data_IF_486680806890
#
_entry.id   IF_486680806890
#
_cell.length_a   1.000
_cell.length_b   1.000
_cell.length_c   1.000
_cell.angle_alpha   90.00
_cell.angle_beta   90.00
_cell.angle_gamma   90.00
#
_symmetry.space_group_name_H-M   'P 1'
#
loop_
_entity.id
_entity.type
_entity.pdbx_description
1 polymer ?
#
# COMPACT_ATOMS: atom_id res chain seq x y z
N UNK A 1 -13.09 -2.14 -2.50
CA UNK A 1 -12.12 -2.35 -3.13
C UNK A 1 -11.41 -2.19 -3.95
N UNK A 2 -10.31 -2.78 -4.25
CA UNK A 2 -8.96 -2.17 -4.80
C UNK A 2 -8.46 -3.65 -5.33
N UNK A 3 -7.38 -3.17 -6.63
CA UNK A 3 -6.73 -4.57 -7.12
C UNK A 3 -5.17 -4.69 -6.56
N UNK A 4 -4.90 -6.00 -6.84
CA UNK A 4 -3.02 -6.36 -6.46
C UNK A 4 -2.70 -6.98 -7.61
N UNK A 5 -1.89 -6.55 -7.99
CA UNK A 5 -1.57 -6.94 -9.55
C UNK A 5 -0.13 -6.95 -9.38
N UNK A 6 0.31 -8.20 -9.45
CA UNK A 6 2.01 -8.83 -9.31
C UNK A 6 2.65 -9.21 -10.82
N UNK A 7 3.53 -8.62 -10.74
CA UNK A 7 4.64 -9.32 -11.92
C UNK A 7 5.77 -9.55 -11.80
N UNK A 8 6.29 -10.30 -12.47
CA UNK A 8 8.10 -10.51 -12.75
C UNK A 8 8.68 -10.13 -13.92
N UNK A 9 7.91 -9.44 -14.80
CA UNK A 9 8.54 -9.40 -16.35
C UNK A 9 9.69 -7.75 -15.79
N UNK A 10 10.36 -8.37 -17.08
CA UNK A 10 11.49 -6.95 -17.14
C UNK A 10 10.63 -6.17 -17.37
N UNK A 11 10.84 -4.53 -17.43
CA UNK A 11 10.19 -3.34 -17.54
C UNK A 11 8.91 -3.32 -17.88
N UNK A 12 8.11 -4.18 -17.24
CA UNK A 12 6.51 -3.64 -17.07
C UNK A 12 6.13 -2.57 -16.19
N UNK A 13 5.96 -2.70 -15.14
CA UNK A 13 5.20 -1.51 -14.31
C UNK A 13 6.07 -0.17 -14.50
N UNK A 14 7.74 -0.29 -14.71
CA UNK A 14 8.29 1.07 -14.81
C UNK A 14 8.42 1.44 -16.18
N UNK A 15 8.23 1.05 -16.61
CA UNK A 15 8.59 1.67 -18.27
C UNK A 15 7.01 1.26 -19.56
N UNK A 16 6.25 1.46 -19.20
CA UNK A 16 5.09 0.89 -20.14
C UNK A 16 4.58 2.24 -20.49
N UNK A 17 4.68 3.23 -20.00
CA UNK A 17 4.15 4.62 -20.59
C UNK A 17 2.96 4.72 -20.95
N UNK A 18 2.37 4.83 -22.41
CA UNK A 18 1.02 5.26 -22.74
C UNK A 18 0.43 3.66 -23.28
N UNK A 19 1.40 2.33 -23.43
CA UNK A 19 1.21 1.52 -24.11
C UNK A 19 0.19 0.54 -23.43
N UNK A 20 -0.87 0.49 -23.76
CA UNK A 20 -1.64 -1.07 -22.95
C UNK A 20 -0.84 -2.03 -23.09
N UNK A 21 -0.98 -3.00 -21.73
CA UNK A 21 -0.44 -3.84 -21.72
C UNK A 21 -1.85 -5.15 -21.83
N UNK A 22 -1.51 -6.67 -21.16
CA UNK A 22 -2.59 -7.63 -20.95
C UNK A 22 -1.97 -8.29 -20.20
N UNK A 23 -2.96 -9.30 -19.30
CA UNK A 23 -3.33 -10.08 -19.02
C UNK A 23 -4.01 -11.31 -19.64
N UNK A 24 -3.13 -12.79 -19.28
CA UNK A 24 -4.31 -13.91 -19.99
C UNK A 24 -5.41 -14.07 -18.68
N UNK A 25 -6.30 -14.63 -19.12
CA UNK A 25 -7.73 -14.99 -17.77
C UNK A 25 -6.67 -15.60 -16.58
N UNK A 26 -6.14 -16.39 -17.02
CA UNK A 26 -5.28 -17.26 -16.06
C UNK A 26 -4.55 -16.74 -15.19
N UNK A 27 -4.18 -15.27 -15.55
CA UNK A 27 -3.92 -14.59 -14.48
C UNK A 27 -4.71 -14.06 -13.58
N UNK A 28 -6.05 -14.31 -13.30
CA UNK A 28 -6.56 -13.63 -12.58
C UNK A 28 -7.21 -14.90 -11.10
N UNK A 29 -6.75 -14.15 -10.38
CA UNK A 29 -6.20 -15.43 -9.11
C UNK A 29 -6.84 -15.09 -7.88
N UNK A 30 -7.03 -15.86 -6.82
CA UNK A 30 -8.19 -15.93 -5.74
C UNK A 30 -9.17 -15.46 -5.95
N UNK A 31 -10.37 -14.44 -5.49
CA UNK A 31 -11.67 -13.97 -5.83
C UNK A 31 -11.72 -13.23 -6.92
N UNK A 32 -10.97 -13.07 -7.83
CA UNK A 32 -10.81 -11.74 -8.75
C UNK A 32 -11.47 -12.60 -10.56
N UNK A 33 -12.20 -12.51 -10.58
CA UNK A 33 -12.85 -13.23 -12.30
C UNK A 33 -12.91 -11.70 -13.41
N UNK A 34 -13.53 -11.91 -14.22
CA UNK A 34 -13.78 -11.43 -14.99
C UNK A 34 -15.08 -10.35 -14.99
N UNK A 35 -16.09 -10.64 -14.22
CA UNK A 35 -16.93 -9.98 -13.90
C UNK A 35 -17.02 -9.10 -13.04
N UNK A 36 -15.93 -8.75 -12.17
CA UNK A 36 -15.39 -7.88 -10.92
C UNK A 36 -14.09 -6.64 -11.78
N UNK A 37 -14.25 -7.12 -12.95
CA UNK A 37 -13.19 -5.94 -13.85
C UNK A 37 -14.09 -4.50 -13.97
N UNK A 38 -13.17 -3.46 -13.63
CA UNK A 38 -14.06 -2.18 -12.99
C UNK A 38 -12.98 -1.42 -13.79
N UNK A 39 -13.44 -0.49 -14.45
CA UNK A 39 -12.27 1.00 -14.99
C UNK A 39 -11.90 1.74 -13.70
N UNK A 40 -10.94 2.41 -13.98
CA UNK A 40 -10.54 3.00 -13.12
C UNK A 40 -10.14 3.11 -11.30
N UNK A 41 -10.13 1.59 -11.45
CA UNK A 41 -10.18 0.92 -9.95
C UNK A 41 -8.75 1.50 -9.48
N UNK A 42 -8.51 1.76 -8.42
CA UNK A 42 -7.49 1.52 -7.17
C UNK A 42 -6.70 0.36 -7.57
N UNK A 43 -5.41 0.78 -7.82
CA UNK A 43 -4.56 -0.70 -7.71
C UNK A 43 -3.39 -0.30 -7.10
N UNK A 44 -2.82 -1.84 -6.58
CA UNK A 44 -1.48 -1.65 -6.05
C UNK A 44 -0.82 -3.10 -6.89
N UNK A 45 0.66 -2.02 -7.78
CA UNK A 45 1.29 -2.83 -8.65
C UNK A 45 2.56 -3.39 -7.66
N UNK A 46 2.84 -4.22 -8.26
CA UNK A 46 4.53 -5.26 -7.47
C UNK A 46 4.72 -5.65 -8.38
N UNK A 47 6.18 -5.29 -8.25
CA UNK A 47 7.25 -6.30 -9.08
C UNK A 47 7.87 -7.08 -8.04
N UNK A 48 7.97 -8.22 -8.86
CA UNK A 48 8.94 -9.01 -8.55
C UNK A 48 10.08 -8.87 -9.34
N UNK A 49 11.45 -9.90 -8.30
CA UNK A 49 12.49 -10.28 -9.49
C UNK A 49 12.37 -11.61 -9.64
N UNK A 50 12.38 -11.94 -11.09
CA UNK A 50 12.01 -13.74 -11.55
C UNK A 50 12.68 -14.74 -11.06
N UNK A 51 14.48 -14.18 -10.62
CA UNK A 51 14.95 -15.43 -9.76
C UNK A 51 14.49 -15.57 -8.45
N UNK A 52 14.99 -14.46 -7.51
CA UNK A 52 15.22 -14.16 -6.59
C UNK A 52 14.00 -14.50 -5.82
N UNK A 53 12.84 -14.13 -6.43
CA UNK A 53 11.36 -13.68 -6.40
C UNK A 53 10.77 -13.09 -4.96
N UNK A 54 12.12 -11.85 -4.59
CA UNK A 54 12.04 -11.23 -4.22
C UNK A 54 11.25 -10.09 -4.56
N UNK A 55 10.48 -8.97 -3.47
CA UNK A 55 9.90 -7.82 -4.24
C UNK A 55 10.97 -6.62 -4.43
N UNK A 56 10.96 -6.30 -5.92
CA UNK A 56 11.88 -5.39 -6.09
C UNK A 56 11.48 -3.64 -6.06
N UNK A 57 10.20 -3.56 -6.13
CA UNK A 57 9.02 -2.39 -5.90
C UNK A 57 8.11 -2.38 -6.15
N UNK A 58 6.97 -1.09 -5.64
CA UNK A 58 5.78 -1.44 -5.76
C UNK A 58 4.92 0.00 -5.69
N UNK A 59 4.13 0.36 -6.99
CA UNK A 59 3.53 1.04 -6.81
C UNK A 59 2.25 1.33 -6.42
N UNK A 60 1.24 2.80 -6.31
CA UNK A 60 -0.26 3.06 -6.06
C UNK A 60 -0.57 3.68 -7.42
N UNK A 61 -1.58 3.26 -8.02
CA UNK A 61 -2.20 3.79 -8.94
C UNK A 61 -3.94 3.70 -9.50
N UNK A 62 -3.99 3.10 -10.79
CA UNK A 62 -5.00 2.27 -11.26
C UNK A 62 -4.99 1.88 -12.76
N UNK A 63 -5.62 1.07 -13.32
CA UNK A 63 -6.02 0.62 -13.92
C UNK A 63 -6.97 1.02 -14.66
N UNK A 64 -6.71 1.31 -16.25
CA UNK A 64 -8.36 1.71 -16.63
C UNK A 64 -8.34 1.31 -18.39
N UNK A 65 -9.18 2.26 -19.41
CA UNK A 65 -9.27 1.49 -20.14
C UNK A 65 -9.55 -0.34 -20.85
N UNK A 66 -9.74 -0.91 -19.57
CA UNK A 66 -9.70 -2.38 -20.18
C UNK A 66 -11.11 -2.71 -21.25
N UNK A 67 -10.45 -3.83 -21.75
CA UNK A 67 -11.02 -4.47 -22.43
C UNK A 67 -10.82 -5.73 -23.06
N UNK A 68 -11.24 -7.01 -23.05
CA UNK A 68 -11.26 -7.87 -23.26
C UNK A 68 -10.76 -8.41 -25.14
N UNK A 69 -10.13 -9.41 -25.12
CA UNK A 69 -9.46 -9.77 -26.99
C UNK A 69 -8.65 -11.16 -26.33
N UNK A 70 -8.83 -11.65 -27.70
CA UNK A 70 -7.90 -12.51 -27.77
C UNK A 70 -6.48 -12.74 -28.34
N UNK A 71 -5.35 -13.25 -27.98
CA UNK A 71 -4.35 -13.44 -28.52
C UNK A 71 -3.94 -13.91 -29.94
N UNK A 72 -3.00 -14.20 -30.57
CA UNK A 72 -2.73 -14.67 -31.79
C UNK A 72 -2.69 -16.45 -31.73
N UNK A 73 -2.94 -16.75 -30.49
CA UNK A 73 -2.16 -18.45 -30.21
C UNK A 73 -3.85 -18.59 -29.85
N UNK A 74 -4.70 -18.03 -29.84
CA UNK A 74 -6.17 -17.80 -29.03
C UNK A 74 -6.54 -18.08 -27.47
N UNK A 75 -5.37 -17.27 -26.89
CA UNK A 75 -6.26 -17.65 -25.47
C UNK A 75 -6.59 -16.01 -25.44
N UNK A 76 -7.75 -16.22 -24.62
CA UNK A 76 -8.50 -15.32 -24.03
C UNK A 76 -7.23 -14.36 -22.94
N UNK A 77 -7.83 -12.89 -23.31
CA UNK A 77 -6.65 -12.08 -22.54
C UNK A 77 -7.28 -10.42 -22.40
N UNK A 78 -7.38 -10.01 -21.20
CA UNK A 78 -7.58 -8.99 -20.99
C UNK A 78 -6.24 -7.82 -20.89
N UNK A 79 -6.75 -6.73 -22.09
CA UNK A 79 -5.68 -5.48 -22.19
C UNK A 79 -6.25 -4.24 -20.90
N UNK A 80 -5.41 -3.54 -21.03
CA UNK A 80 -5.43 -2.20 -19.85
C UNK A 80 -4.48 -1.64 -19.56
N UNK A 81 -4.61 0.16 -19.40
CA UNK A 81 -3.57 0.75 -19.45
C UNK A 81 -3.43 0.88 -17.72
N UNK A 82 -1.80 1.27 -17.57
CA UNK A 82 -1.65 1.17 -16.27
C UNK A 82 -1.31 2.82 -16.31
N UNK A 83 -1.47 3.12 -14.47
CA UNK A 83 -1.71 4.89 -14.85
C UNK A 83 -0.90 4.48 -13.03
N UNK A 84 0.48 4.31 -12.57
CA UNK A 84 0.98 4.61 -11.49
C UNK A 84 1.58 6.11 -11.12
N UNK A 85 1.28 6.33 -10.16
CA UNK A 85 1.24 7.35 -9.47
C UNK A 85 2.28 7.67 -8.03
N UNK A 86 2.02 6.71 -7.19
CA UNK A 86 3.32 7.46 -6.46
C UNK A 86 4.11 5.67 -5.96
N UNK A 87 5.50 5.76 -5.64
CA UNK A 87 5.90 4.20 -5.09
C UNK A 87 5.22 4.31 -3.27
N UNK A 88 5.40 2.99 -3.13
CA UNK A 88 4.78 2.87 -1.62
C UNK A 88 6.07 1.60 -0.93
N UNK A 89 6.06 1.42 -0.10
CA UNK A 89 6.64 -0.09 0.18
C UNK A 89 5.39 -1.11 0.55
N UNK A 90 5.05 -2.35 -0.25
CA UNK A 90 4.35 -3.26 -0.17
C UNK A 90 4.12 -3.48 1.00
N UNK A 91 2.81 -3.55 1.28
CA UNK A 91 1.97 -4.20 2.35
C UNK A 91 2.80 -5.92 2.55
N UNK A 92 2.56 -5.72 3.98
CA UNK A 92 2.93 -7.49 4.70
C UNK A 92 1.89 -8.64 3.78
N UNK A 93 0.89 -8.00 4.00
CA UNK A 93 -0.59 -9.27 3.61
C UNK A 93 -0.33 -9.51 2.20
N UNK A 94 0.52 -8.74 0.79
CA UNK A 94 0.44 -9.06 -0.03
C UNK A 94 1.96 -9.46 -0.49
N UNK A 95 2.73 -9.57 0.27
CA UNK A 95 4.25 -9.68 0.39
C UNK A 95 4.12 -11.21 -0.58
N UNK A 96 3.66 -12.15 -0.30
CA UNK A 96 3.59 -13.48 -0.90
C UNK A 96 3.13 -13.81 -1.74
N UNK A 97 1.95 -12.91 -2.74
CA UNK A 97 1.40 -12.99 -3.91
C UNK A 97 2.03 -13.26 -5.27
N UNK A 98 1.85 -14.31 -6.00
CA UNK A 98 2.53 -14.67 -7.16
C UNK A 98 2.06 -14.04 -8.20
N UNK A 99 2.42 -14.05 -9.20
CA UNK A 99 2.38 -13.35 -10.66
C UNK A 99 0.68 -13.54 -10.79
N UNK A 100 -0.08 -12.21 -11.10
CA UNK A 100 -1.34 -12.36 -11.03
C UNK A 100 -2.41 -10.73 -11.08
N UNK A 101 -3.65 -10.88 -10.98
CA UNK A 101 -4.50 -10.10 -10.88
C UNK A 101 -5.25 -10.56 -9.43
N UNK A 102 -5.08 -10.07 -8.47
CA UNK A 102 -5.95 -10.27 -7.31
C UNK A 102 -7.39 -9.04 -6.75
N UNK A 103 -8.25 -9.58 -6.12
CA UNK A 103 -9.04 -8.01 -5.77
C UNK A 103 -9.10 -8.77 -4.04
N UNK A 104 -9.20 -6.96 -3.58
CA UNK A 104 -9.52 -7.01 -1.93
C UNK A 104 -10.46 -6.85 -1.54
N UNK A 105 -11.19 -6.69 -1.18
CA UNK A 105 -12.69 -6.28 -1.18
C UNK A 105 -12.31 -5.16 0.33
N UNK A 106 -11.88 -6.01 1.36
CA UNK A 106 -11.89 -4.95 2.18
C UNK A 106 -11.49 -4.10 1.85
N UNK A 107 -11.98 -2.77 2.93
CA UNK A 107 -11.24 -1.14 3.01
C UNK A 107 -9.84 -1.63 3.64
N UNK A 108 -8.63 -1.36 2.53
CA UNK A 108 -7.51 -0.93 3.12
C UNK A 108 -7.49 -0.04 4.04
N UNK A 109 -7.92 -0.33 5.46
CA UNK A 109 -7.56 0.18 6.42
C UNK A 109 -5.99 1.01 6.23
N UNK A 110 -5.90 2.26 6.16
CA UNK A 110 -4.60 2.45 5.69
C UNK A 110 -3.33 2.31 6.20
N UNK A 111 -2.80 1.35 6.31
CA UNK A 111 -1.49 1.03 6.85
C UNK A 111 -0.85 0.97 5.36
N UNK A 112 -0.91 2.18 4.47
CA UNK A 112 -0.16 2.98 3.63
C UNK A 112 -0.13 3.96 5.05
N UNK A 113 0.93 3.87 5.24
CA UNK A 113 2.09 5.18 6.05
C UNK A 113 2.12 5.67 4.86
N UNK A 114 2.06 6.64 4.21
CA UNK A 114 2.49 7.73 3.31
C UNK A 114 2.98 8.32 4.67
N UNK A 115 4.09 8.35 4.55
CA UNK A 115 5.53 9.25 5.50
C UNK A 115 4.66 11.20 5.29
N UNK A 116 3.91 11.20 5.59
CA UNK A 116 2.93 12.26 5.67
C UNK A 116 3.48 13.26 6.52
N UNK A 117 3.92 14.42 5.69
CA UNK A 117 4.80 15.59 6.22
C UNK A 117 4.24 16.05 7.51
N UNK A 118 3.18 15.44 7.82
CA UNK A 118 2.24 15.91 8.77
C UNK A 118 1.85 14.75 9.97
N UNK A 119 2.61 13.61 9.69
CA UNK A 119 2.96 12.80 11.05
C UNK A 119 4.22 12.65 11.54
N UNK A 120 4.42 13.48 12.65
CA UNK A 120 5.37 13.51 13.45
C UNK A 120 6.02 12.52 13.94
N UNK A 121 7.19 12.09 13.58
CA UNK A 121 7.74 10.44 13.68
C UNK A 121 7.79 10.49 15.20
N UNK A 122 7.85 11.22 16.41
CA UNK A 122 7.04 10.49 17.64
C UNK A 122 5.78 9.69 17.57
N UNK A 123 4.81 10.09 16.99
CA UNK A 123 3.76 8.62 17.10
C UNK A 123 4.12 7.66 16.86
N UNK A 124 4.58 7.37 16.11
CA UNK A 124 5.14 5.95 16.01
C UNK A 124 5.90 5.09 17.39
N UNK A 125 6.56 6.19 17.89
CA UNK A 125 7.55 5.69 19.22
C UNK A 125 6.62 5.82 20.33
N UNK A 126 5.76 6.83 20.40
CA UNK A 126 4.39 7.00 21.38
C UNK A 126 3.61 5.13 21.80
N UNK A 127 3.66 4.99 20.81
CA UNK A 127 2.39 3.50 20.10
C UNK A 127 3.60 2.42 20.77
N UNK A 128 4.54 2.34 20.53
CA UNK A 128 5.56 1.41 21.05
C UNK A 128 6.66 1.50 21.87
N UNK A 129 6.63 2.49 23.10
CA UNK A 129 7.59 3.12 24.03
C UNK A 129 7.13 2.57 25.70
N UNK A 130 7.74 1.62 25.73
CA UNK A 130 7.71 0.96 27.29
C UNK A 130 8.59 2.18 28.21
N UNK A 131 9.04 2.93 27.54
CA UNK A 131 9.50 4.10 28.77
C UNK A 131 8.68 5.44 29.42
N UNK A 132 8.34 5.13 30.33
CA UNK A 132 7.27 5.86 31.07
C UNK A 132 7.69 7.39 30.53
N UNK A 133 8.90 7.95 30.84
CA UNK A 133 9.48 9.78 30.26
C UNK A 133 9.19 9.89 28.91
N UNK A 134 9.49 8.99 28.06
CA UNK A 134 8.66 8.88 26.43
C UNK A 134 7.34 9.00 26.12
N UNK A 135 6.78 8.22 26.86
CA UNK A 135 5.02 8.43 27.12
C UNK A 135 5.11 9.43 27.03
N UNK A 136 5.43 10.43 28.51
CA UNK A 136 4.77 11.50 28.84
C UNK A 136 5.09 12.77 28.12
N UNK A 137 6.36 12.78 27.46
CA UNK A 137 7.02 13.51 26.54
C UNK A 137 6.30 13.22 25.28
N UNK A 138 6.13 12.43 24.63
CA UNK A 138 5.52 12.37 23.44
C UNK A 138 3.91 12.55 23.32
N UNK A 139 3.40 12.40 24.99
CA UNK A 139 1.49 12.36 24.84
C UNK A 139 1.64 14.24 24.85
N UNK A 140 2.86 15.08 25.46
CA UNK A 140 2.96 16.00 25.76
C UNK A 140 2.69 17.22 24.40
N UNK A 141 3.70 16.14 23.17
CA UNK A 141 3.39 16.62 22.34
C UNK A 141 2.58 16.13 20.87
N UNK A 142 1.74 15.35 21.67
CA UNK A 142 0.56 15.35 20.73
C UNK A 142 -0.82 16.07 20.86
N UNK A 143 -0.51 16.00 22.48
CA UNK A 143 -1.64 17.44 23.12
C UNK A 143 -1.39 19.00 22.31
N UNK A 144 0.23 19.31 22.49
CA UNK A 144 0.00 20.40 21.71
C UNK A 144 -0.34 20.38 19.53
N UNK A 145 -0.21 19.38 19.29
CA UNK A 145 -0.23 19.03 18.44
C UNK A 145 -1.99 19.47 17.77
N UNK A 146 -2.66 18.93 19.00
CA UNK A 146 -4.27 19.08 18.79
C UNK A 146 -4.22 20.25 19.54
N UNK A 147 -3.44 21.27 19.58
CA UNK A 147 -4.08 22.74 19.04
C UNK A 147 -4.19 23.11 21.03
N UNK A 148 -3.84 22.35 21.76
CA UNK A 148 -4.10 22.61 23.48
C UNK A 148 -2.77 23.13 23.46
N UNK A 149 -2.36 24.48 23.53
CA UNK A 149 -1.43 25.46 24.08
C UNK A 149 -1.15 25.13 25.23
N UNK A 150 -2.07 25.34 26.33
CA UNK A 150 -2.17 25.57 27.93
C UNK A 150 -1.87 24.15 28.20
N UNK A 151 -0.88 23.40 28.04
CA UNK A 151 -0.14 22.19 28.96
C UNK A 151 1.21 22.31 29.43
N UNK A 152 1.33 21.93 30.46
CA UNK A 152 2.09 21.89 31.51
C UNK A 152 3.39 20.56 31.35
N UNK A 153 4.38 20.61 30.83
CA UNK A 153 5.28 19.47 31.48
C UNK A 153 5.29 18.99 32.44
N UNK A 154 5.04 17.62 32.60
CA UNK A 154 4.97 17.58 34.23
C UNK A 154 6.25 17.01 34.79
N UNK A 155 6.33 17.64 36.34
CA UNK A 155 7.99 17.46 36.36
C UNK A 155 8.48 16.09 37.28
N UNK A 156 9.77 15.83 36.46
CA UNK A 156 9.69 14.69 36.90
C UNK A 156 10.33 13.71 37.95
N UNK A 157 10.01 15.23 39.14
CA UNK A 157 10.78 14.67 39.90
C UNK A 157 9.35 14.07 41.34
N UNK A 158 8.11 13.96 40.93
CA UNK A 158 7.35 13.82 41.84
C UNK A 158 6.45 12.40 41.48
N UNK A 159 6.21 11.96 40.50
CA UNK A 159 6.16 10.51 39.94
C UNK A 159 6.20 9.79 38.78
N UNK A 160 6.58 8.60 39.24
CA UNK A 160 6.92 7.27 38.51
C UNK A 160 5.49 6.82 38.11
N UNK A 161 5.06 7.21 37.09
CA UNK A 161 3.96 6.67 37.01
C UNK A 161 2.70 6.44 37.87
N UNK A 162 2.58 6.36 39.14
CA UNK A 162 1.91 6.65 39.68
C UNK A 162 0.36 7.45 39.42
N UNK A 163 -0.99 6.80 39.32
CA UNK A 163 -2.11 7.86 39.26
C UNK A 163 -2.28 8.09 40.42
N UNK A 164 -3.10 9.88 40.54
CA UNK A 164 -3.41 10.67 41.93
C UNK A 164 -4.19 9.62 42.48
#
# INVERSE_FOLDING_TARGET
MIYIMVTNWENHWNNLGDSPTYFTTRMLKGNMNESKLKDDTRTIFIKRNKETRSIENTWIGKVAKISEGTQRDGKKCIYFRVITKDTITCPGKYSNYSEGWYIAEEEIEENIYEKCIFDPSFFSELKTTNDWQKFEEYTYYLIRCLGVHISHRFGFKKQKGKAD
#
